data_IF_283839373208
#
_entry.id   IF_283839373208
#
_cell.length_a   1.000
_cell.length_b   1.000
_cell.length_c   1.000
_cell.angle_alpha   90.00
_cell.angle_beta   90.00
_cell.angle_gamma   90.00
#
_symmetry.space_group_name_H-M   'P 1'
#
loop_
_entity.id
_entity.type
_entity.pdbx_description
1 polymer ?
#
# COMPACT_ATOMS: atom_id res chain seq x y z
N UNK A 1 28.70 -12.10 -5.81
CA UNK A 1 26.90 -12.62 -5.30
C UNK A 1 27.17 -11.29 -4.20
N UNK A 2 26.38 -10.75 -4.33
CA UNK A 2 26.57 -9.51 -3.55
C UNK A 2 25.00 -9.73 -2.79
N UNK A 3 25.00 -10.28 -1.51
CA UNK A 3 23.49 -9.71 -1.05
C UNK A 3 23.54 -8.29 -0.57
N UNK A 4 23.23 -7.04 -0.85
CA UNK A 4 22.69 -6.22 -0.81
C UNK A 4 21.66 -6.20 0.68
N UNK A 5 22.33 -6.21 1.59
CA UNK A 5 21.75 -6.00 3.21
C UNK A 5 20.50 -5.73 2.80
N UNK A 6 19.88 -6.19 3.05
CA UNK A 6 18.18 -5.48 3.26
C UNK A 6 18.23 -4.53 4.10
N UNK A 7 17.74 -3.46 4.17
CA UNK A 7 17.74 -2.59 5.42
C UNK A 7 16.82 -2.94 6.10
N UNK A 8 17.13 -3.56 7.25
CA UNK A 8 16.46 -3.95 8.14
C UNK A 8 15.69 -3.24 8.88
N UNK A 9 14.67 -3.03 8.78
CA UNK A 9 13.74 -1.80 9.41
C UNK A 9 13.30 -2.16 10.84
N UNK A 10 13.04 -1.52 11.84
CA UNK A 10 12.94 -1.99 13.19
C UNK A 10 11.07 -2.24 12.74
N UNK A 11 10.59 -2.50 13.89
CA UNK A 11 9.22 -3.21 14.07
C UNK A 11 8.44 -1.79 13.96
N UNK A 12 9.41 -0.72 15.20
CA UNK A 12 8.19 0.56 15.17
C UNK A 12 8.43 1.10 13.89
N UNK A 13 9.87 1.16 12.75
CA UNK A 13 9.56 1.46 11.68
C UNK A 13 8.45 1.27 10.80
N UNK A 14 8.48 -0.02 10.78
CA UNK A 14 7.95 -0.55 9.47
C UNK A 14 5.81 -0.45 10.18
N UNK A 15 6.34 -0.37 11.20
CA UNK A 15 4.51 0.40 11.62
C UNK A 15 4.09 1.56 10.98
N UNK A 16 4.99 2.55 11.54
CA UNK A 16 5.05 4.32 10.99
C UNK A 16 5.11 3.75 9.15
N UNK A 17 5.80 3.02 8.52
CA UNK A 17 5.45 3.17 7.08
C UNK A 17 4.64 2.33 6.72
N UNK A 18 3.86 1.64 7.36
CA UNK A 18 2.82 1.21 7.43
C UNK A 18 1.38 2.18 7.53
N UNK A 19 1.87 2.76 8.68
CA UNK A 19 0.91 3.57 8.52
C UNK A 19 0.51 5.08 8.01
N UNK A 20 1.63 5.46 7.80
CA UNK A 20 2.09 6.79 6.17
C UNK A 20 1.52 6.26 5.31
N UNK A 21 1.82 5.23 4.98
CA UNK A 21 1.46 4.64 3.44
C UNK A 21 -0.36 4.57 3.45
N UNK A 22 -0.61 4.08 4.63
CA UNK A 22 -2.04 3.34 4.63
C UNK A 22 -2.84 4.66 4.58
N UNK A 23 -2.11 6.20 5.30
CA UNK A 23 -2.78 7.12 5.52
C UNK A 23 -2.61 7.48 3.84
N UNK A 24 -1.33 8.27 3.32
CA UNK A 24 -1.70 8.46 1.72
C UNK A 24 -2.31 7.53 0.64
N UNK A 25 -2.41 6.46 0.72
CA UNK A 25 -3.66 5.31 0.13
C UNK A 25 -4.84 6.43 0.59
N UNK A 26 -5.49 6.72 1.68
CA UNK A 26 -6.86 6.72 1.97
C UNK A 26 -6.66 8.67 1.57
N UNK A 27 -6.20 9.07 1.30
CA UNK A 27 -5.97 10.19 0.69
C UNK A 27 -6.31 10.13 -0.53
N UNK A 28 -5.69 10.00 -1.37
CA UNK A 28 -5.34 9.11 -3.02
C UNK A 28 -6.81 8.61 -3.49
N UNK A 29 -7.69 8.01 -2.56
CA UNK A 29 -8.33 7.19 -2.68
C UNK A 29 -9.96 8.33 -2.55
N UNK A 30 -9.24 9.31 -1.37
CA UNK A 30 -10.71 10.16 -1.45
C UNK A 30 -10.69 11.17 -2.62
N UNK A 31 -9.56 11.45 -3.11
CA UNK A 31 -9.01 12.39 -4.21
C UNK A 31 -9.67 11.99 -5.24
N UNK A 32 -9.29 10.49 -5.70
CA UNK A 32 -9.84 9.57 -7.36
C UNK A 32 -10.67 8.95 -7.24
N UNK A 33 -11.47 8.56 -6.32
CA UNK A 33 -12.84 7.61 -6.09
C UNK A 33 -13.55 8.36 -5.74
N UNK A 34 -14.91 8.59 -6.88
CA UNK A 34 -15.89 9.07 -6.35
C UNK A 34 -16.93 8.43 -4.82
N UNK A 35 -17.74 9.09 -4.68
CA UNK A 35 -17.82 9.03 -3.29
C UNK A 35 -19.00 7.40 -3.19
N UNK A 36 -19.53 6.62 -4.38
CA UNK A 36 -20.46 5.54 -4.36
C UNK A 36 -18.97 4.14 -4.02
N UNK A 37 -17.93 4.47 -4.57
CA UNK A 37 -17.02 3.65 -4.73
C UNK A 37 -16.35 3.63 -3.74
N UNK A 38 -16.03 4.57 -3.10
CA UNK A 38 -15.26 5.02 -1.20
C UNK A 38 -16.46 4.06 -0.48
N UNK A 39 -18.15 4.02 -0.67
CA UNK A 39 -18.81 3.57 0.07
C UNK A 39 -18.87 2.14 0.01
N UNK A 40 -18.56 1.63 -1.56
CA UNK A 40 -18.79 0.18 -1.93
C UNK A 40 -17.12 -0.75 -1.05
N UNK A 41 -16.25 -0.01 -1.21
CA UNK A 41 -15.06 -0.66 -0.43
C UNK A 41 -15.54 -0.35 1.37
N UNK A 42 -16.01 0.59 1.54
CA UNK A 42 -16.25 1.06 3.19
C UNK A 42 -17.21 -0.61 3.65
N UNK A 43 -18.46 -0.95 2.55
CA UNK A 43 -18.85 -2.09 2.64
C UNK A 43 -18.59 -2.90 2.79
N UNK A 44 -17.36 -3.43 2.00
CA UNK A 44 -16.63 -4.64 1.90
C UNK A 44 -15.48 -4.77 3.11
N UNK A 45 -15.86 -4.00 4.05
CA UNK A 45 -15.04 -3.81 5.34
C UNK A 45 -14.26 -4.80 5.97
N UNK A 46 -14.35 -6.14 5.31
CA UNK A 46 -13.71 -7.07 5.85
C UNK A 46 -12.43 -7.59 4.35
N UNK A 47 -12.57 -7.03 3.98
CA UNK A 47 -11.38 -7.36 2.70
C UNK A 47 -10.41 -6.28 2.42
N UNK A 48 -10.60 -4.58 2.56
CA UNK A 48 -9.58 -3.82 2.55
C UNK A 48 -9.43 -3.13 3.83
N UNK A 49 -9.69 -3.20 4.89
CA UNK A 49 -9.48 -3.17 5.94
C UNK A 49 -7.67 -3.44 6.48
N UNK A 50 -7.09 -2.94 6.22
CA UNK A 50 -5.75 -3.09 7.42
C UNK A 50 -6.73 -3.08 8.61
N UNK A 51 -7.01 -3.73 9.07
CA UNK A 51 -7.45 -4.03 10.28
C UNK A 51 -6.28 -4.28 10.96
N UNK A 52 -7.06 -3.41 12.15
CA UNK A 52 -5.32 -3.90 13.29
C UNK A 52 -5.23 -4.79 13.99
N UNK A 53 -6.11 -5.83 13.64
CA UNK A 53 -5.92 -7.48 13.84
C UNK A 53 -4.65 -8.03 13.24
N UNK A 54 -4.63 -7.78 11.84
CA UNK A 54 -3.24 -8.46 10.92
C UNK A 54 -2.00 -7.17 11.04
N UNK A 55 -1.87 -6.63 11.75
CA UNK A 55 -0.33 -6.21 11.88
C UNK A 55 0.61 -6.93 12.12
N UNK A 56 0.61 -8.12 12.75
CA UNK A 56 1.87 -8.98 13.28
C UNK A 56 1.71 -9.84 12.11
N UNK A 57 1.03 -9.74 11.32
CA UNK A 57 0.96 -11.48 9.85
C UNK A 57 1.73 -10.36 8.70
N UNK A 58 1.01 -8.68 8.40
CA UNK A 58 1.84 -7.65 7.67
C UNK A 58 3.33 -8.02 8.31
N UNK A 59 3.66 -7.47 9.45
CA UNK A 59 5.24 -7.57 10.28
C UNK A 59 5.50 -8.82 9.40
N UNK A 60 5.20 -9.88 9.73
CA UNK A 60 5.76 -11.44 9.18
C UNK A 60 6.26 -11.17 7.56
N UNK A 61 4.87 -10.47 6.84
CA UNK A 61 4.85 -10.21 5.69
C UNK A 61 6.35 -9.89 5.00
N UNK A 62 6.18 -8.71 5.97
CA UNK A 62 7.32 -7.77 5.35
C UNK A 62 8.54 -7.98 5.57
N UNK A 63 8.72 -9.01 6.88
CA UNK A 63 10.02 -9.46 7.22
C UNK A 63 10.60 -10.53 6.45
N UNK A 64 9.40 -11.39 5.39
CA UNK A 64 9.61 -12.48 4.87
C UNK A 64 9.62 -11.96 3.24
N UNK A 65 9.16 -10.95 2.28
CA UNK A 65 9.31 -10.35 1.01
C UNK A 65 10.43 -9.28 1.13
N UNK A 66 10.68 -8.25 2.22
CA UNK A 66 11.27 -7.05 2.29
C UNK A 66 9.69 -6.21 2.02
N UNK A 67 10.25 -4.91 2.56
CA UNK A 67 9.56 -3.92 2.78
C UNK A 67 9.03 -3.07 0.97
N UNK A 68 10.20 -2.92 0.77
CA UNK A 68 9.75 -2.83 -1.12
C UNK A 68 9.19 -4.19 -1.75
N UNK A 69 8.92 -5.36 -1.47
CA UNK A 69 8.18 -6.11 -2.06
C UNK A 69 6.80 -6.08 -1.44
N UNK A 70 6.37 -5.86 -0.17
CA UNK A 70 4.77 -5.76 0.68
C UNK A 70 4.47 -4.57 -0.07
N UNK A 71 5.02 -3.25 -0.34
CA UNK A 71 4.47 -2.10 -1.32
C UNK A 71 3.94 -2.18 -2.29
N UNK A 72 4.97 -3.19 -2.74
CA UNK A 72 4.65 -3.24 -4.86
C UNK A 72 3.38 -4.21 -4.45
N UNK A 73 2.95 -5.45 -3.49
CA UNK A 73 1.83 -6.01 -3.36
C UNK A 73 1.14 -5.55 -3.21
N UNK A 74 0.86 -4.82 -2.40
CA UNK A 74 -0.09 -3.93 -1.61
C UNK A 74 -0.78 -3.32 -2.70
N UNK A 75 0.05 -2.16 -3.24
CA UNK A 75 -0.20 -1.61 -4.18
C UNK A 75 -1.14 -1.82 -5.34
N UNK A 76 -0.25 -3.14 -5.66
CA UNK A 76 -1.33 -3.95 -7.15
C UNK A 76 -2.24 -4.83 -6.13
N UNK A 77 -2.51 -4.76 -5.31
CA UNK A 77 -3.81 -5.73 -4.55
C UNK A 77 -4.87 -4.32 -4.74
N UNK A 78 -4.93 -3.22 -4.20
CA UNK A 78 -5.30 -2.27 -4.21
C UNK A 78 -5.36 -1.43 -5.12
N UNK A 79 -4.56 -1.63 -6.90
CA UNK A 79 -5.25 -1.72 -8.26
C UNK A 79 -6.14 -2.70 -8.51
N UNK A 80 -6.29 -3.31 -8.55
CA UNK A 80 -6.77 -4.76 -9.04
C UNK A 80 -8.34 -4.48 -8.00
N UNK A 81 -8.11 -4.22 -7.02
CA UNK A 81 -9.63 -3.83 -6.43
C UNK A 81 -10.09 -2.80 -7.12
N UNK A 82 -9.15 -1.63 -7.20
CA UNK A 82 -10.22 -0.19 -7.38
C UNK A 82 -10.26 -0.09 -9.19
N UNK A 83 -9.29 -0.76 -9.95
CA UNK A 83 -9.76 -1.31 -11.38
C UNK A 83 -11.14 -1.14 -11.82
N UNK A 84 -12.04 -2.19 -10.79
CA UNK A 84 -13.34 -2.44 -10.95
C UNK A 84 -14.10 -1.00 -10.85
N UNK A 85 -13.95 0.03 -10.16
CA UNK A 85 -14.36 1.53 -9.78
C UNK A 85 -14.07 2.11 -10.49
N UNK A 86 -13.35 2.47 -11.59
CA UNK A 86 -12.15 3.60 -11.72
C UNK A 86 -12.68 3.79 -13.46
N UNK A 87 -13.25 4.72 -13.83
CA UNK A 87 -13.37 4.69 -15.52
C UNK A 87 -12.61 4.57 -16.18
N UNK A 88 -10.95 5.07 -15.58
CA UNK A 88 -9.80 5.13 -16.50
C UNK A 88 -8.71 4.41 -15.28
N UNK A 89 -8.69 3.40 -15.93
CA UNK A 89 -7.66 2.56 -14.71
C UNK A 89 -6.15 2.92 -15.17
N UNK A 90 -5.77 3.44 -16.01
CA UNK A 90 -4.65 3.28 -16.71
C UNK A 90 -3.88 4.76 -15.68
N UNK A 91 -4.52 6.09 -16.03
CA UNK A 91 -4.59 6.52 -15.10
C UNK A 91 -4.14 6.78 -13.65
N UNK A 92 -5.09 6.00 -12.79
CA UNK A 92 -5.09 4.98 -11.53
C UNK A 92 -3.23 4.02 -11.44
N UNK A 93 -3.41 3.60 -12.11
CA UNK A 93 -2.18 2.76 -12.01
C UNK A 93 -0.76 3.98 -12.20
N UNK A 94 -0.93 4.61 -13.34
CA UNK A 94 0.23 5.61 -13.11
C UNK A 94 0.34 6.43 -12.11
N UNK A 95 -0.64 6.88 -11.29
CA UNK A 95 -0.72 7.61 -10.18
C UNK A 95 0.02 6.42 -8.63
N UNK A 96 -1.01 5.75 -8.43
CA UNK A 96 -0.03 4.56 -7.94
C UNK A 96 0.85 4.17 -7.73
N UNK A 97 1.84 3.81 -9.03
CA UNK A 97 3.46 4.01 -9.20
C UNK A 97 3.85 4.83 -8.93
N UNK A 98 4.15 6.46 -9.38
CA UNK A 98 4.76 7.67 -8.97
C UNK A 98 4.64 7.60 -7.16
N UNK A 99 3.50 7.84 -7.01
CA UNK A 99 2.93 7.63 -5.17
C UNK A 99 4.37 6.85 -5.16
N UNK A 100 4.49 5.40 -5.11
CA UNK A 100 5.10 4.09 -4.35
C UNK A 100 6.28 4.83 -4.86
N UNK A 101 6.57 5.16 -6.20
CA UNK A 101 8.04 5.82 -6.29
C UNK A 101 8.65 6.53 -5.26
N UNK A 102 7.83 7.97 -5.03
CA UNK A 102 8.09 8.46 -4.16
C UNK A 102 8.11 8.37 -3.10
N UNK A 103 7.12 7.63 -2.41
CA UNK A 103 6.91 6.88 -1.26
C UNK A 103 8.67 5.88 -0.86
N UNK A 104 8.87 5.15 -1.72
CA UNK A 104 10.07 4.38 -1.82
C UNK A 104 11.43 5.57 -1.54
N UNK A 105 11.46 6.72 -2.21
CA UNK A 105 12.30 7.70 -1.98
C UNK A 105 12.46 8.37 -0.85
N UNK A 106 11.20 8.58 0.30
CA UNK A 106 11.08 9.40 1.08
C UNK A 106 11.74 8.40 2.52
N UNK A 107 11.24 7.20 2.00
CA UNK A 107 11.72 6.12 2.95
C UNK A 107 13.06 5.31 2.96
N UNK A 108 14.16 5.91 1.54
CA UNK A 108 15.12 5.19 1.29
C UNK A 108 14.71 3.68 1.23
N UNK A 109 13.90 3.29 0.49
CA UNK A 109 13.74 1.75 0.47
C UNK A 109 13.67 1.66 -1.25
N UNK A 110 14.81 0.76 -1.72
CA UNK A 110 15.53 0.13 -2.70
C UNK A 110 14.81 -0.82 -3.11
#
# INVERSE_FOLDING_TARGET
MFFRRKKEFSEEEIEKIIDDYGKMMKSLLKEHLPRWARRAMNKTKNRTGVAVSKKGEEIRKIKKMGMSGWLKQTTQQLFEELSSFTTDPASLKSKLDTMLKEFKRKWKIK
#
